data_IF_395566848894
#
_entry.id   IF_395566848894
#
_cell.length_a   1.000
_cell.length_b   1.000
_cell.length_c   1.000
_cell.angle_alpha   90.00
_cell.angle_beta   90.00
_cell.angle_gamma   90.00
#
_symmetry.space_group_name_H-M   'P 1'
#
loop_
_entity.id
_entity.type
_entity.pdbx_description
1 polymer ?
#
# COMPACT_ATOMS: atom_id res chain seq x y z
N UNK A 1 -17.83 -8.45 19.95
CA UNK A 1 -18.08 -7.29 19.30
C UNK A 1 -18.06 -6.06 19.81
N UNK A 2 -18.72 -5.67 20.79
CA UNK A 2 -18.57 -4.08 21.65
C UNK A 2 -17.36 -3.90 22.03
N UNK A 3 -16.41 -4.70 22.19
CA UNK A 3 -15.31 -5.07 22.91
C UNK A 3 -14.06 -4.45 22.12
N UNK A 4 -14.27 -4.22 20.73
CA UNK A 4 -13.07 -4.46 19.32
C UNK A 4 -12.53 -2.13 19.62
N UNK A 5 -13.70 -1.60 20.16
CA UNK A 5 -13.00 -0.45 20.38
C UNK A 5 -13.86 0.45 19.10
N UNK A 6 -14.27 0.00 17.92
CA UNK A 6 -14.66 0.29 16.56
C UNK A 6 -15.87 1.71 16.94
N UNK A 7 -16.74 1.41 17.66
CA UNK A 7 -17.72 2.12 18.31
C UNK A 7 -17.65 3.17 19.36
N UNK A 8 -16.24 2.85 20.27
CA UNK A 8 -15.86 4.25 21.03
C UNK A 8 -14.52 4.49 20.51
N UNK A 9 -13.82 4.45 19.02
CA UNK A 9 -13.00 4.97 18.76
C UNK A 9 -11.88 4.81 19.58
N UNK A 10 -11.61 4.05 20.17
CA UNK A 10 -10.48 3.26 20.61
C UNK A 10 -9.31 2.34 20.25
N UNK A 11 -8.35 3.31 19.63
CA UNK A 11 -7.47 2.81 18.77
C UNK A 11 -6.60 2.02 19.31
N UNK A 12 -6.36 1.88 20.78
CA UNK A 12 -5.60 0.80 21.54
C UNK A 12 -6.09 -0.36 21.11
N UNK A 13 -7.78 -0.42 21.56
CA UNK A 13 -8.21 -2.23 21.57
C UNK A 13 -8.77 -2.22 19.75
N UNK A 14 -8.43 -1.06 19.06
CA UNK A 14 -9.21 -1.54 17.08
C UNK A 14 -7.80 -1.78 16.27
N UNK A 15 -6.27 -1.23 17.21
CA UNK A 15 -5.13 -2.09 16.32
C UNK A 15 -4.58 -3.25 16.54
N UNK A 16 -4.67 -3.97 15.52
CA UNK A 16 -4.13 -5.11 15.77
C UNK A 16 -3.15 -4.92 15.38
N UNK A 17 -2.15 -5.17 16.21
CA UNK A 17 -0.11 -4.60 15.95
C UNK A 17 0.33 -5.73 15.34
N UNK A 18 -0.28 -6.81 15.39
CA UNK A 18 0.54 -8.33 14.41
C UNK A 18 0.31 -7.94 12.94
N UNK A 19 -0.85 -7.63 12.50
CA UNK A 19 -1.51 -7.14 11.00
C UNK A 19 -1.08 -6.11 10.66
N UNK A 20 -1.05 -5.00 11.45
CA UNK A 20 -1.32 -4.07 11.00
C UNK A 20 0.29 -3.30 11.39
N UNK A 21 1.20 -3.42 11.94
CA UNK A 21 2.65 -3.21 12.05
C UNK A 21 3.86 -4.69 11.61
N UNK A 22 3.78 -5.46 12.41
CA UNK A 22 4.38 -6.84 12.56
C UNK A 22 4.47 -7.20 11.05
N UNK A 23 3.46 -7.78 10.12
CA UNK A 23 3.58 -7.69 9.15
C UNK A 23 4.02 -6.82 8.17
N UNK A 24 3.70 -5.67 7.73
CA UNK A 24 4.35 -4.81 7.09
C UNK A 24 5.90 -4.58 7.38
N UNK A 25 5.94 -4.44 8.36
CA UNK A 25 7.78 -4.32 8.86
C UNK A 25 8.39 -5.89 8.37
N UNK A 26 7.66 -6.89 8.67
CA UNK A 26 8.71 -7.71 8.19
C UNK A 26 8.46 -8.14 6.71
N UNK A 27 7.78 -7.88 6.07
CA UNK A 27 7.27 -8.02 4.70
C UNK A 27 8.67 -6.72 3.89
N UNK A 28 8.56 -5.58 4.65
CA UNK A 28 9.31 -4.54 4.14
C UNK A 28 10.99 -4.86 4.30
N UNK A 29 11.16 -5.23 5.45
CA UNK A 29 12.58 -5.80 5.25
C UNK A 29 13.28 -6.95 4.82
N UNK A 30 12.21 -8.02 5.06
CA UNK A 30 12.72 -8.83 3.81
C UNK A 30 13.11 -8.67 2.31
N UNK A 31 12.07 -7.53 1.27
CA UNK A 31 11.74 -7.59 0.03
C UNK A 31 12.51 -6.27 -0.37
N UNK A 32 12.14 -5.23 0.85
CA UNK A 32 12.36 -4.09 0.40
C UNK A 32 10.59 -3.34 -0.11
N UNK A 33 9.40 -4.03 -0.52
CA UNK A 33 8.14 -4.13 -0.80
C UNK A 33 7.46 -4.13 0.63
N UNK A 34 6.88 -3.03 0.92
CA UNK A 34 5.63 -3.03 1.62
C UNK A 34 4.34 -3.85 1.45
N UNK A 35 3.94 -4.98 1.99
CA UNK A 35 2.54 -5.43 1.18
C UNK A 35 1.62 -4.75 2.05
N UNK A 36 0.40 -3.85 0.97
CA UNK A 36 -0.46 -2.79 1.76
C UNK A 36 -1.23 -4.16 2.74
N UNK A 37 -1.29 -3.23 4.12
CA UNK A 37 -1.38 -4.23 5.53
C UNK A 37 -2.58 -3.55 6.10
N UNK A 38 -3.59 -3.96 5.27
CA UNK A 38 -4.97 -3.54 5.78
C UNK A 38 -6.09 -5.01 6.02
N UNK A 39 -6.22 -5.46 7.34
CA UNK A 39 -7.05 -6.23 7.63
C UNK A 39 -8.24 -6.07 8.72
N UNK A 40 -8.62 -4.71 8.10
CA UNK A 40 -9.82 -4.71 8.67
C UNK A 40 -10.57 -5.83 9.07
N UNK A 41 -10.74 -6.05 10.17
CA UNK A 41 -12.44 -6.84 10.59
C UNK A 41 -13.52 -6.49 10.40
N UNK A 42 -14.21 -5.75 9.07
CA UNK A 42 -15.08 -6.11 8.80
C UNK A 42 -16.45 -6.30 9.48
N UNK A 43 -17.12 -6.60 9.38
CA UNK A 43 -18.28 -6.54 9.60
C UNK A 43 -19.24 -6.43 8.62
N UNK A 44 -18.78 -6.89 7.11
CA UNK A 44 -19.40 -7.05 6.11
C UNK A 44 -21.06 -6.99 6.22
N UNK A 45 -21.09 -8.66 6.97
CA UNK A 45 -22.75 -8.77 7.03
C UNK A 45 -24.01 -8.00 7.47
N UNK A 46 -23.28 -6.75 8.28
CA UNK A 46 -24.31 -5.77 8.53
C UNK A 46 -24.66 -4.22 7.35
N UNK A 47 -23.79 -4.31 6.76
CA UNK A 47 -24.11 -3.38 5.14
C UNK A 47 -24.55 -4.19 4.46
N UNK A 48 -26.39 -3.41 4.12
CA UNK A 48 -27.20 -3.81 3.56
C UNK A 48 -26.90 -3.64 1.77
N UNK A 49 -25.96 -2.20 1.84
CA UNK A 49 -25.91 -1.56 0.45
C UNK A 49 -24.91 -2.07 -0.20
N UNK A 50 -24.50 -2.49 -1.63
CA UNK A 50 -23.70 -3.35 -2.33
C UNK A 50 -22.71 -1.88 -2.63
N UNK A 51 -23.39 -0.72 -2.60
CA UNK A 51 -22.71 0.77 -2.96
C UNK A 51 -22.12 1.15 -1.65
N UNK A 52 -22.83 0.98 -0.87
CA UNK A 52 -21.71 1.43 0.25
C UNK A 52 -20.86 0.41 0.53
N UNK A 53 -20.88 -0.57 0.31
CA UNK A 53 -19.56 -2.30 0.88
C UNK A 53 -18.53 -1.94 -0.02
N UNK A 54 -18.81 -1.35 -1.29
CA UNK A 54 -17.67 -0.94 -2.52
C UNK A 54 -17.17 0.38 -2.00
N UNK A 55 -18.17 1.01 -1.72
CA UNK A 55 -17.24 2.95 -0.97
C UNK A 55 -16.33 2.69 0.26
N UNK A 56 -17.00 1.46 0.68
CA UNK A 56 -15.81 1.24 2.11
C UNK A 56 -14.67 0.91 1.65
N UNK A 57 -14.67 -0.15 0.83
CA UNK A 57 -13.29 -0.91 0.18
C UNK A 57 -12.26 0.52 -0.82
N UNK A 58 -12.90 1.33 -1.17
CA UNK A 58 -12.58 2.57 -2.11
C UNK A 58 -12.51 3.38 -0.90
N UNK A 59 -12.40 3.13 -0.16
CA UNK A 59 -11.51 4.05 1.15
C UNK A 59 -10.23 4.13 0.63
N UNK A 60 -9.39 2.97 1.04
CA UNK A 60 -7.86 2.65 0.82
C UNK A 60 -7.41 3.35 -0.14
N UNK A 61 -7.80 2.98 -1.19
CA UNK A 61 -6.97 3.90 -2.52
C UNK A 61 -7.36 5.30 -2.48
N UNK A 62 -8.28 5.57 -2.24
CA UNK A 62 -8.79 6.93 -1.83
C UNK A 62 -7.67 7.64 -1.04
N UNK A 63 -7.57 7.46 0.11
CA UNK A 63 -6.43 7.52 1.13
C UNK A 63 -4.77 7.70 0.87
N UNK A 64 -4.81 6.43 -0.63
CA UNK A 64 -3.63 6.34 -0.93
C UNK A 64 -3.33 7.68 -2.01
N UNK A 65 -4.16 7.90 -2.59
CA UNK A 65 -4.41 9.01 -3.77
C UNK A 65 -4.29 10.75 -2.88
N UNK A 66 -4.73 10.65 -1.42
CA UNK A 66 -4.38 12.03 -1.11
C UNK A 66 -3.36 12.06 -0.38
N UNK A 67 -2.68 10.78 0.18
CA UNK A 67 -1.45 11.47 1.04
C UNK A 67 -0.40 10.70 -0.17
N UNK A 68 -0.41 10.65 -1.05
CA UNK A 68 0.47 10.59 -2.46
C UNK A 68 0.34 11.98 -3.03
N UNK A 69 -0.85 12.80 -2.84
CA UNK A 69 -1.33 14.36 -3.66
C UNK A 69 -0.14 15.23 -2.77
N UNK A 70 -0.58 14.90 -1.06
CA UNK A 70 -0.28 15.65 -0.07
C UNK A 70 1.41 15.84 0.13
N UNK A 71 2.03 14.17 -0.18
CA UNK A 71 3.52 14.09 -0.62
C UNK A 71 4.38 14.94 -1.38
N UNK A 72 3.48 14.65 -2.54
CA UNK A 72 3.85 15.32 -3.97
C UNK A 72 3.76 16.73 -3.65
N UNK A 73 3.03 17.41 -3.16
CA UNK A 73 2.87 19.17 -2.82
C UNK A 73 4.27 19.32 -1.38
N UNK A 74 4.78 18.82 -0.80
CA UNK A 74 5.36 19.00 0.25
C UNK A 74 6.85 18.62 -0.75
N UNK A 75 7.15 17.68 -1.21
CA UNK A 75 8.39 17.50 -2.04
C UNK A 75 8.58 18.95 -2.89
N UNK A 76 7.53 18.91 -3.88
CA UNK A 76 7.56 20.69 -4.84
C UNK A 76 7.91 21.11 -3.92
N UNK A 77 7.31 21.78 -2.83
CA UNK A 77 7.47 22.45 -2.33
C UNK A 77 9.29 23.10 -1.53
N UNK A 78 9.40 21.83 -1.16
CA UNK A 78 11.05 21.37 -0.81
C UNK A 78 12.24 22.33 -1.91
N UNK A 79 11.52 21.82 -3.15
CA UNK A 79 12.42 21.83 -4.36
C UNK A 79 11.74 23.18 -4.75
N UNK A 80 11.40 23.35 -4.83
CA UNK A 80 11.61 25.20 -4.91
C UNK A 80 11.90 26.15 -3.54
N UNK A 81 11.77 26.09 -2.48
CA UNK A 81 12.41 26.70 -0.84
C UNK A 81 14.16 26.49 -1.77
N UNK A 82 14.34 25.21 -1.97
CA UNK A 82 15.95 25.06 -2.51
C UNK A 82 16.39 25.67 -3.54
N UNK A 83 15.98 25.86 -4.20
CA UNK A 83 16.18 26.59 -5.59
C UNK A 83 15.89 27.78 -5.36
N UNK A 84 15.57 28.39 -4.30
CA UNK A 84 15.33 29.65 -4.04
C UNK A 84 16.79 30.10 -2.82
N UNK A 85 17.65 30.69 -3.31
CA UNK A 85 18.55 31.35 -2.70
C UNK A 85 18.52 32.12 -1.78
N UNK A 86 17.31 32.87 -1.53
CA UNK A 86 16.68 33.96 -0.89
C UNK A 86 16.81 33.89 0.45
N UNK A 87 16.24 32.33 0.58
CA UNK A 87 15.99 31.82 2.28
C UNK A 87 17.03 31.00 2.48
N UNK A 88 17.37 31.56 3.75
CA UNK A 88 18.34 30.72 4.27
C UNK A 88 18.36 29.66 4.80
N UNK A 89 17.32 28.66 4.44
CA UNK A 89 16.58 27.04 4.88
C UNK A 89 17.45 26.42 3.75
N UNK A 90 18.31 25.53 4.57
CA UNK A 90 18.62 24.21 3.67
C UNK A 90 18.10 23.19 4.24
N UNK A 91 16.88 22.53 3.53
CA UNK A 91 16.15 21.19 4.23
C UNK A 91 17.18 20.23 4.37
N UNK A 92 17.02 19.54 5.01
CA UNK A 92 17.81 18.22 5.08
C UNK A 92 17.54 17.60 4.00
N UNK A 93 18.75 17.04 3.65
CA UNK A 93 18.51 15.76 2.30
C UNK A 93 17.74 14.65 2.47
N UNK A 94 17.88 14.48 3.79
CA UNK A 94 17.50 13.09 4.28
C UNK A 94 15.88 12.95 4.05
N UNK A 95 15.82 14.16 4.91
CA UNK A 95 13.91 13.97 4.31
C UNK A 95 13.31 13.90 3.01
N UNK A 96 14.34 14.78 2.15
CA UNK A 96 13.37 14.85 0.49
C UNK A 96 13.81 13.03 0.25
N UNK A 97 14.39 12.67 0.25
CA UNK A 97 14.57 11.56 -0.11
C UNK A 97 13.92 10.60 0.36
N UNK A 98 13.35 10.93 1.92
CA UNK A 98 12.31 10.08 2.58
C UNK A 98 10.57 10.32 2.22
N UNK A 99 10.31 11.88 1.51
CA UNK A 99 9.38 11.82 0.78
C UNK A 99 8.97 11.11 -0.54
N UNK A 100 10.25 11.45 -1.21
CA UNK A 100 10.21 10.77 -2.40
C UNK A 100 10.37 9.21 -2.60
N UNK A 101 10.61 7.94 -1.62
CA UNK A 101 10.80 7.47 -1.05
C UNK A 101 9.44 6.17 -0.68
N UNK A 102 8.50 7.36 0.07
CA UNK A 102 7.70 7.21 0.86
C UNK A 102 6.13 7.55 -0.45
N UNK A 103 6.26 8.25 -1.09
CA UNK A 103 5.60 8.66 -2.76
C UNK A 103 5.88 7.20 -3.38
N UNK A 104 6.84 6.42 -3.58
CA UNK A 104 7.15 5.56 -4.54
C UNK A 104 6.09 4.20 -3.85
N UNK A 105 6.24 3.99 -2.77
CA UNK A 105 5.21 3.42 -1.41
C UNK A 105 3.69 3.10 -1.80
N UNK A 106 3.25 4.59 -1.78
CA UNK A 106 2.28 4.64 -1.89
C UNK A 106 1.77 4.76 -3.21
N UNK A 107 2.08 4.50 -4.30
CA UNK A 107 2.20 4.59 -5.35
C UNK A 107 1.68 3.04 -5.91
N UNK A 108 2.67 2.35 -5.05
CA UNK A 108 2.67 0.91 -5.68
C UNK A 108 1.79 0.08 -4.86
N UNK A 109 1.11 1.38 -3.05
CA UNK A 109 0.45 0.34 -2.59
C UNK A 109 -1.28 0.94 -3.11
N UNK A 110 -1.49 1.55 -3.51
CA UNK A 110 -2.38 2.45 -4.73
C UNK A 110 -2.48 1.55 -5.82
N UNK A 111 -1.81 1.00 -6.27
CA UNK A 111 -1.96 0.00 -7.80
C UNK A 111 -2.29 -1.13 -7.30
N UNK A 112 -1.36 -1.76 -6.38
CA UNK A 112 -2.02 -2.92 -5.65
C UNK A 112 -3.36 -3.13 -5.23
N UNK A 113 -3.84 -2.01 -4.39
CA UNK A 113 -4.67 -2.08 -3.83
C UNK A 113 -6.14 -1.53 -4.84
N UNK A 114 -5.88 -1.18 -6.14
CA UNK A 114 -6.62 -1.39 -7.23
C UNK A 114 -6.89 -2.48 -7.90
N UNK A 115 -6.31 -3.40 -7.51
CA UNK A 115 -6.24 -4.92 -8.57
C UNK A 115 -7.35 -5.51 -7.89
N UNK A 116 -8.33 -6.46 -8.82
CA UNK A 116 -9.36 -6.81 -8.77
C UNK A 116 -8.56 -8.70 -8.17
N UNK A 117 -8.09 -8.33 -7.27
CA UNK A 117 -7.48 -9.82 -6.03
C UNK A 117 -7.50 -10.11 -5.02
N UNK A 118 -8.54 -11.27 -4.82
CA UNK A 118 -9.02 -11.39 -3.40
C UNK A 118 -7.92 -11.22 -2.05
N UNK A 119 -8.59 -10.31 -0.99
CA UNK A 119 -7.70 -9.81 -0.16
C UNK A 119 -6.94 -8.40 -0.35
N UNK A 120 -7.31 -8.07 -1.25
CA UNK A 120 -6.99 -6.11 -1.59
C UNK A 120 -8.22 -5.34 -1.45
N UNK A 121 -8.13 -4.41 -1.64
CA UNK A 121 -9.53 -3.54 -1.39
C UNK A 121 -10.26 -3.33 -2.81
N UNK A 122 -9.48 -3.83 -4.42
CA UNK A 122 -9.94 -3.76 -5.44
C UNK A 122 -11.41 -5.14 -5.92
N UNK A 123 -11.24 -6.11 -4.48
CA UNK A 123 -11.79 -7.21 -5.05
C UNK A 123 -12.97 -6.65 -4.58
N UNK A 124 -13.07 -6.40 -2.93
CA UNK A 124 -14.11 -5.94 -2.34
C UNK A 124 -14.85 -5.32 -3.13
N UNK A 125 -14.60 -4.15 -4.04
CA UNK A 125 -15.49 -3.28 -4.60
C UNK A 125 -16.08 -3.77 -5.53
N UNK A 126 -15.80 -4.75 -6.25
CA UNK A 126 -16.34 -5.93 -7.51
C UNK A 126 -17.02 -6.92 -6.70
N UNK A 127 -16.69 -7.44 -5.49
CA UNK A 127 -17.29 -8.43 -5.08
C UNK A 127 -18.97 -8.35 -4.72
N UNK A 128 -19.59 -6.88 -4.28
CA UNK A 128 -20.87 -7.34 -4.10
C UNK A 128 -21.63 -7.16 -5.95
N UNK A 129 -21.26 -7.04 -6.67
CA UNK A 129 -21.87 -7.28 -8.20
C UNK A 129 -21.54 -8.71 -8.57
N UNK A 130 -20.67 -9.50 -7.66
CA UNK A 130 -20.08 -10.58 -8.77
C UNK A 130 -21.64 -11.80 -8.48
N UNK A 131 -22.07 -12.79 -9.39
CA UNK A 131 -22.80 -13.47 -9.59
C UNK A 131 -23.29 -14.63 -8.41
N UNK A 132 -24.48 -14.95 -8.07
CA UNK A 132 -24.32 -15.67 -6.85
C UNK A 132 -23.25 -17.44 -6.97
N UNK A 133 -23.53 -17.59 -7.63
CA UNK A 133 -22.10 -18.68 -7.89
C UNK A 133 -20.92 -18.62 -7.63
N UNK A 134 -20.23 -17.68 -7.38
CA UNK A 134 -19.18 -17.23 -7.33
C UNK A 134 -19.22 -16.84 -5.68
N UNK A 135 -19.94 -16.04 -5.01
CA UNK A 135 -20.42 -16.04 -3.59
C UNK A 135 -20.55 -17.68 -3.16
N UNK A 136 -21.21 -18.09 -3.92
CA UNK A 136 -21.61 -19.16 -2.84
C UNK A 136 -20.21 -20.36 -2.73
N UNK A 137 -19.21 -20.34 -3.55
CA UNK A 137 -17.72 -21.24 -3.50
C UNK A 137 -17.21 -20.08 -2.87
N UNK A 138 -17.25 -18.89 -2.70
CA UNK A 138 -16.08 -18.17 -1.48
C UNK A 138 -16.74 -17.56 -0.38
N UNK A 139 -17.92 -18.04 0.22
CA UNK A 139 -18.80 -17.59 1.00
C UNK A 139 -18.14 -18.64 2.65
N UNK A 140 -17.83 -19.56 2.67
CA UNK A 140 -17.20 -20.15 3.67
C UNK A 140 -16.45 -19.08 4.04
N UNK A 141 -16.49 -18.68 5.45
CA UNK A 141 -15.78 -18.10 6.39
C UNK A 141 -14.19 -17.83 6.43
N UNK A 142 -14.26 -19.06 6.31
CA UNK A 142 -12.73 -19.63 6.73
C UNK A 142 -12.03 -19.76 5.60
N UNK A 143 -12.40 -19.62 4.08
CA UNK A 143 -12.04 -19.70 2.77
C UNK A 143 -11.70 -18.62 2.81
N UNK A 144 -12.75 -17.47 2.87
CA UNK A 144 -12.37 -16.18 2.76
C UNK A 144 -11.25 -15.73 3.59
N UNK A 145 -11.80 -16.02 4.92
CA UNK A 145 -10.16 -15.28 5.78
C UNK A 145 -8.98 -15.63 5.37
N UNK A 146 -9.14 -17.75 4.85
CA UNK A 146 -7.65 -17.96 4.47
C UNK A 146 -7.46 -17.60 3.16
N UNK A 147 -8.02 -17.12 1.92
CA UNK A 147 -7.60 -16.74 0.75
C UNK A 147 -7.02 -15.20 1.22
N UNK A 148 -7.06 -14.37 1.65
CA UNK A 148 -7.39 -13.01 2.18
C UNK A 148 -6.49 -12.74 2.64
N UNK A 149 -5.21 -13.96 2.94
CA UNK A 149 -3.75 -13.76 3.58
C UNK A 149 -3.37 -14.26 2.47
N UNK A 150 -3.43 -15.52 1.92
CA UNK A 150 -2.46 -16.13 0.73
C UNK A 150 -2.24 -15.17 -0.68
N UNK A 151 -3.52 -14.90 -0.77
CA UNK A 151 -3.92 -14.47 -2.34
C UNK A 151 -2.46 -13.02 -2.43
N UNK A 152 -2.80 -12.11 -1.09
CA UNK A 152 -1.80 -11.10 -1.42
C UNK A 152 0.06 -11.60 -1.12
N UNK A 153 0.11 -12.57 -0.32
CA UNK A 153 1.40 -13.29 -0.17
C UNK A 153 1.99 -14.01 -1.45
N UNK A 154 1.11 -14.80 -2.31
CA UNK A 154 0.77 -14.92 -3.54
C UNK A 154 1.50 -13.70 -4.28
N UNK A 155 1.03 -12.91 -4.55
CA UNK A 155 1.07 -11.84 -5.25
C UNK A 155 2.80 -11.45 -4.62
N UNK A 156 2.53 -10.85 -3.65
CA UNK A 156 4.12 -10.82 -3.15
C UNK A 156 5.31 -11.79 -3.30
N UNK A 157 5.01 -13.04 -3.45
CA UNK A 157 5.87 -13.98 -3.84
C UNK A 157 5.90 -14.01 -5.32
N UNK A 158 5.53 -13.66 -6.17
CA UNK A 158 5.17 -13.67 -7.45
C UNK A 158 5.96 -12.65 -7.94
N UNK A 159 5.50 -11.41 -7.28
CA UNK A 159 6.56 -9.98 -7.61
C UNK A 159 8.17 -10.16 -7.17
N UNK A 160 8.67 -10.60 -5.95
CA UNK A 160 9.54 -10.51 -5.18
C UNK A 160 10.63 -11.43 -6.04
N UNK A 161 10.00 -12.89 -6.73
CA UNK A 161 10.87 -13.75 -6.80
C UNK A 161 10.99 -14.39 -8.19
N UNK A 162 9.91 -13.70 -9.14
CA UNK A 162 9.97 -13.81 -10.73
C UNK A 162 10.01 -12.56 -11.52
N UNK A 163 11.59 -12.68 -11.62
CA UNK A 163 12.20 -11.25 -11.73
C UNK A 163 11.65 -10.39 -13.70
N UNK A 164 10.78 -11.51 -14.08
CA UNK A 164 10.32 -10.73 -15.05
C UNK A 164 9.20 -9.48 -15.44
N UNK A 165 8.66 -10.04 -13.87
CA UNK A 165 7.00 -8.68 -13.92
C UNK A 165 7.52 -7.74 -12.72
N UNK A 166 8.42 -7.66 -12.21
CA UNK A 166 8.95 -6.46 -11.00
C UNK A 166 9.35 -5.79 -12.16
N UNK A 167 9.91 -5.98 -13.17
CA UNK A 167 10.14 -5.01 -14.17
C UNK A 167 8.68 -4.38 -14.65
N UNK A 168 7.34 -4.66 -14.54
CA UNK A 168 6.60 -3.92 -15.32
C UNK A 168 6.00 -3.51 -14.21
N UNK A 169 5.66 -3.79 -13.00
CA UNK A 169 5.52 -2.60 -12.24
C UNK A 169 6.09 -1.58 -11.61
N UNK A 170 7.53 -1.64 -11.48
CA UNK A 170 8.32 -0.81 -11.80
C UNK A 170 8.32 0.14 -12.78
N UNK A 171 8.38 -0.23 -14.26
CA UNK A 171 8.18 0.60 -15.01
C UNK A 171 6.40 1.56 -15.11
N UNK A 172 5.78 1.10 -14.28
CA UNK A 172 4.66 1.73 -13.99
C UNK A 172 4.32 2.53 -12.96
N UNK A 173 5.28 2.31 -12.08
CA UNK A 173 5.76 3.05 -10.70
C UNK A 173 6.26 4.49 -11.09
N UNK A 174 7.64 4.13 -11.44
CA UNK A 174 8.46 5.28 -12.46
C UNK A 174 7.90 5.96 -13.20
N UNK A 175 7.10 5.26 -14.11
CA UNK A 175 6.27 6.41 -15.34
C UNK A 175 5.35 7.22 -14.32
N UNK A 176 4.88 6.86 -13.53
CA UNK A 176 3.54 7.63 -12.49
C UNK A 176 4.52 8.67 -11.47
N UNK A 177 5.62 8.31 -10.95
CA UNK A 177 6.24 8.95 -10.23
C UNK A 177 7.42 10.30 -11.23
N UNK A 178 7.53 9.62 -11.93
CA UNK A 178 8.59 11.13 -13.17
C UNK A 178 7.50 11.68 -14.02
N UNK A 179 6.70 10.89 -15.01
CA UNK A 179 5.50 12.06 -16.18
C UNK A 179 4.74 12.53 -15.36
N UNK A 180 4.12 11.78 -14.37
CA UNK A 180 2.56 12.50 -13.96
C UNK A 180 2.53 13.09 -12.53
N UNK A 181 3.71 12.91 -11.73
CA UNK A 181 4.29 13.43 -10.34
C UNK A 181 5.52 14.33 -10.00
N UNK A 182 6.39 14.09 -11.23
CA UNK A 182 7.11 15.38 -11.76
C UNK A 182 8.69 15.06 -10.89
N UNK A 183 8.78 13.33 -9.73
CA UNK A 183 9.28 13.06 -8.86
C UNK A 183 11.03 12.47 -9.60
N UNK A 184 11.62 12.85 -9.56
CA UNK A 184 12.98 12.36 -9.88
C UNK A 184 13.05 10.54 -9.09
N UNK A 185 13.00 9.63 -10.02
CA UNK A 185 13.29 8.12 -9.89
C UNK A 185 14.20 7.95 -9.28
N UNK A 186 15.61 9.06 -9.37
CA UNK A 186 16.39 8.96 -8.17
C UNK A 186 16.63 8.77 -6.95
N UNK A 187 15.72 9.84 -6.79
CA UNK A 187 15.76 10.00 -5.53
C UNK A 187 14.80 8.52 -4.31
N UNK A 188 13.94 7.99 -5.16
CA UNK A 188 12.79 7.15 -4.63
C UNK A 188 14.28 5.81 -4.71
N UNK A 189 14.39 5.59 -5.67
CA UNK A 189 15.23 4.45 -5.51
C UNK A 189 16.65 4.48 -4.83
N UNK A 190 17.40 5.45 -4.23
CA UNK A 190 18.28 6.06 -3.48
C UNK A 190 17.58 5.58 -1.97
N UNK A 191 16.65 6.07 -1.73
CA UNK A 191 16.39 5.74 -0.92
C UNK A 191 15.76 4.22 -0.44
N UNK A 192 14.88 4.01 -1.45
CA UNK A 192 14.73 2.41 -1.54
C UNK A 192 15.99 1.43 -1.17
N UNK A 193 17.08 1.91 -2.14
CA UNK A 193 18.05 0.91 -2.27
C UNK A 193 18.89 1.14 -0.50
N UNK A 194 18.57 2.37 0.24
CA UNK A 194 19.43 2.39 1.37
C UNK A 194 18.48 1.83 2.60
N UNK A 195 17.49 0.80 2.23
CA UNK A 195 16.81 0.10 3.28
C UNK A 195 17.85 -0.90 2.95
N UNK A 196 18.42 -1.45 4.49
CA UNK A 196 19.05 -2.85 4.30
C UNK A 196 17.90 -4.26 4.46
N UNK A 197 17.89 -4.98 3.25
CA UNK A 197 16.91 -5.84 2.82
C UNK A 197 17.40 -7.45 3.52
N UNK A 198 17.02 -8.10 3.71
CA UNK A 198 17.47 -9.37 3.79
C UNK A 198 18.05 -10.40 2.15
N UNK A 199 17.15 -9.95 1.34
CA UNK A 199 17.34 -10.69 0.14
C UNK A 199 18.54 -9.64 -0.67
N UNK A 200 18.78 -8.59 -0.13
CA UNK A 200 19.87 -7.94 -0.89
C UNK A 200 21.36 -8.55 -0.14
N UNK A 201 21.40 -8.77 0.88
CA UNK A 201 22.22 -9.43 1.82
C UNK A 201 22.83 -10.71 1.09
N UNK A 202 21.18 -11.79 1.04
CA UNK A 202 21.81 -12.94 0.77
C UNK A 202 22.20 -13.08 -0.82
N UNK A 203 22.12 -12.17 -1.61
CA UNK A 203 22.49 -11.73 -3.22
C UNK A 203 23.70 -11.54 -3.36
N UNK A 204 24.51 -10.82 -2.06
CA UNK A 204 25.97 -10.63 -1.78
C UNK A 204 26.86 -11.78 -1.73
N UNK A 205 25.86 -12.85 -1.42
CA UNK A 205 26.30 -14.18 -0.58
C UNK A 205 26.68 -15.38 -1.67
#
# INVERSE_FOLDING_TARGET
>A
MVYKGYLYLDILNYLDIFHTLIIPLITLFITGFGIPGNLYWLQLHFIRSRFQLSFIFLSGPISDILYILLFVFFYNMYTFLKNNKKLNVNPHPALFISLATSISFLVESFLLNICPILGFDGWGVIEPYLPYFLNDLINEEIVYNFLSYVCPLLVFIYFNFIEAKFLFFTKITNYILQDLLGIAIYHATFGADSFPTLYSYLKKM
#
